data_IF_109001639088
#
_entry.id   IF_109001639088
#
_cell.length_a   1.000
_cell.length_b   1.000
_cell.length_c   1.000
_cell.angle_alpha   90.00
_cell.angle_beta   90.00
_cell.angle_gamma   90.00
#
_symmetry.space_group_name_H-M   'P 1'
#
loop_
_entity.id
_entity.type
_entity.pdbx_description
1 polymer ?
#
# COMPACT_ATOMS: atom_id res chain seq x y z
N UNK A 1 21.81 -6.68 15.98
CA UNK A 1 22.28 -6.49 14.44
C UNK A 1 20.90 -5.87 13.97
N UNK A 2 19.72 -5.31 14.29
CA UNK A 2 18.74 -4.81 13.81
C UNK A 2 19.14 -3.61 12.41
N UNK A 3 18.75 -4.38 11.08
CA UNK A 3 18.53 -4.09 10.02
C UNK A 3 17.79 -2.28 10.22
N UNK A 4 18.46 -1.31 10.27
CA UNK A 4 18.00 -0.22 10.18
C UNK A 4 18.18 0.42 9.23
N UNK A 5 18.29 -0.48 7.93
CA UNK A 5 18.33 0.07 6.57
C UNK A 5 16.72 0.14 5.68
N UNK A 6 15.77 -0.28 6.48
CA UNK A 6 14.48 -0.54 5.56
C UNK A 6 13.36 0.58 6.04
N UNK A 7 13.92 2.06 6.60
CA UNK A 7 13.39 3.26 7.15
C UNK A 7 13.87 4.15 6.56
N UNK A 8 14.63 4.03 5.00
CA UNK A 8 14.54 5.95 4.42
C UNK A 8 13.44 5.52 4.35
N UNK A 9 13.32 7.30 4.18
CA UNK A 9 11.64 8.15 3.76
C UNK A 9 11.41 7.62 2.00
N UNK A 10 10.75 6.40 1.90
CA UNK A 10 10.58 5.95 0.70
C UNK A 10 9.51 6.86 0.65
N UNK A 11 9.23 7.82 -0.49
CA UNK A 11 8.23 8.60 -0.96
C UNK A 11 7.39 7.00 -2.05
N UNK A 12 5.97 6.80 -2.14
CA UNK A 12 5.62 5.83 -2.34
C UNK A 12 5.25 5.44 -3.51
N UNK A 13 5.47 4.30 -4.10
CA UNK A 13 5.31 4.53 -5.81
C UNK A 13 4.17 5.35 -6.65
N UNK A 14 3.64 5.06 -7.82
CA UNK A 14 1.79 4.94 -7.82
C UNK A 14 1.88 3.58 -7.48
N UNK A 15 2.91 2.36 -8.03
CA UNK A 15 2.22 0.98 -8.45
C UNK A 15 1.88 0.77 -6.68
N UNK A 16 2.25 0.77 -5.63
CA UNK A 16 2.48 1.09 -4.04
C UNK A 16 1.19 1.98 -3.77
N UNK A 17 0.93 2.82 -4.20
CA UNK A 17 -0.66 3.60 -3.81
C UNK A 17 -1.35 3.15 -4.37
N UNK A 18 -1.91 2.68 -5.76
CA UNK A 18 -2.84 1.78 -6.23
C UNK A 18 -3.08 0.50 -5.57
N UNK A 19 -2.19 0.11 -5.05
CA UNK A 19 -2.24 -1.12 -4.44
C UNK A 19 -2.79 -1.33 -3.00
N UNK A 20 -2.43 0.24 -2.45
CA UNK A 20 -3.66 0.44 -1.45
C UNK A 20 -4.53 0.88 -1.41
N UNK A 21 -5.09 1.86 -2.97
CA UNK A 21 -6.46 1.88 -2.83
C UNK A 21 -7.13 1.00 -3.28
N UNK A 22 -6.94 -0.32 -3.71
CA UNK A 22 -7.55 -1.57 -4.15
C UNK A 22 -7.69 -2.28 -2.51
N UNK A 23 -7.07 -2.59 -2.12
CA UNK A 23 -7.24 -2.90 -0.56
C UNK A 23 -8.19 -2.03 0.13
N UNK A 24 -8.03 -0.87 0.21
CA UNK A 24 -9.45 -0.15 1.02
C UNK A 24 -10.78 -0.38 0.02
N UNK A 25 -10.62 -0.41 -0.98
CA UNK A 25 -11.89 -0.94 -2.02
C UNK A 25 -12.42 -2.52 -1.82
N UNK A 26 -11.17 -3.18 -1.53
CA UNK A 26 -11.35 -4.72 -1.08
C UNK A 26 -12.30 -4.72 0.37
N UNK A 27 -11.57 -4.11 1.19
CA UNK A 27 -12.04 -3.81 2.29
C UNK A 27 -13.03 -3.14 3.04
N UNK A 28 -13.98 -2.49 1.89
CA UNK A 28 -15.30 -1.62 2.47
C UNK A 28 -16.20 -2.81 2.84
N UNK A 29 -16.73 -2.70 4.00
CA UNK A 29 -17.88 -3.54 4.80
C UNK A 29 -17.24 -4.71 5.43
N UNK A 30 -16.29 -5.12 5.30
CA UNK A 30 -15.50 -6.42 5.82
C UNK A 30 -15.56 -6.10 7.33
N UNK A 31 -15.58 -7.14 8.04
CA UNK A 31 -15.39 -7.35 9.78
C UNK A 31 -13.78 -7.76 9.78
N UNK A 32 -13.72 -7.22 10.82
CA UNK A 32 -12.38 -7.68 11.30
C UNK A 32 -11.76 -9.07 10.73
N UNK A 33 -12.64 -10.07 11.15
CA UNK A 33 -12.18 -11.60 10.67
C UNK A 33 -11.95 -11.66 9.27
N UNK A 34 -12.89 -11.19 8.41
CA UNK A 34 -12.54 -10.90 7.05
C UNK A 34 -11.30 -10.28 6.39
N UNK A 35 -11.58 -8.95 7.15
CA UNK A 35 -9.71 -8.62 7.05
C UNK A 35 -8.86 -9.13 7.26
N UNK A 36 -9.01 -9.94 8.53
CA UNK A 36 -7.90 -10.80 8.72
C UNK A 36 -7.46 -11.95 7.84
N UNK A 37 -8.43 -12.62 7.39
CA UNK A 37 -8.37 -13.36 6.15
C UNK A 37 -7.82 -13.23 5.48
N UNK A 38 -8.16 -11.72 4.27
CA UNK A 38 -7.73 -10.91 3.50
C UNK A 38 -6.17 -10.68 3.50
N UNK A 39 -5.71 -10.32 5.30
CA UNK A 39 -4.07 -10.26 5.34
C UNK A 39 -3.38 -11.57 5.00
N UNK A 40 -3.96 -12.76 5.79
CA UNK A 40 -3.17 -13.81 5.59
C UNK A 40 -2.89 -14.59 4.39
N UNK A 41 -4.31 -13.95 3.61
CA UNK A 41 -4.02 -14.01 2.00
C UNK A 41 -2.89 -13.42 1.12
N UNK A 42 -2.79 -12.25 1.48
CA UNK A 42 -2.15 -11.25 0.75
C UNK A 42 -0.55 -11.31 1.76
N UNK A 43 0.05 -11.79 2.68
CA UNK A 43 1.01 -12.14 3.29
C UNK A 43 1.87 -13.42 2.59
N UNK A 44 0.51 -15.00 1.70
CA UNK A 44 0.51 -15.72 1.28
C UNK A 44 1.41 -15.60 -0.17
N UNK A 45 0.96 -14.53 -0.57
CA UNK A 45 1.34 -13.70 -2.24
C UNK A 45 2.46 -12.98 -2.17
N UNK A 46 2.96 -12.26 -1.17
CA UNK A 46 3.78 -11.94 -0.73
C UNK A 46 4.96 -12.69 -0.65
N UNK A 47 5.01 -13.82 0.14
CA UNK A 47 5.74 -14.85 0.00
C UNK A 47 6.28 -15.01 -0.96
N UNK A 48 5.43 -15.86 -1.93
CA UNK A 48 5.63 -16.54 -3.23
C UNK A 48 5.83 -15.41 -3.91
N UNK A 49 5.74 -14.38 -4.24
CA UNK A 49 6.06 -12.99 -5.11
C UNK A 49 7.96 -13.09 -4.56
N UNK A 50 8.40 -13.49 -3.07
CA UNK A 50 9.38 -12.73 -2.58
C UNK A 50 10.71 -14.39 -3.17
N UNK A 51 10.06 -15.58 -3.29
CA UNK A 51 10.59 -16.51 -3.95
C UNK A 51 11.06 -16.83 -4.97
N UNK A 52 9.56 -15.97 -6.01
CA UNK A 52 10.32 -15.93 -7.53
C UNK A 52 11.52 -14.86 -7.40
N UNK A 53 11.32 -13.57 -6.59
CA UNK A 53 12.27 -12.58 -6.82
C UNK A 53 13.28 -13.43 -6.60
N UNK A 54 13.60 -14.12 -5.73
CA UNK A 54 15.16 -15.05 -5.48
C UNK A 54 15.36 -15.61 -6.37
N UNK A 55 14.35 -16.44 -6.93
CA UNK A 55 15.04 -17.22 -7.64
C UNK A 55 15.82 -16.56 -9.28
N UNK A 56 14.90 -15.88 -9.49
CA UNK A 56 15.33 -14.41 -11.08
C UNK A 56 16.53 -14.03 -10.74
N UNK A 57 17.08 -14.32 -9.12
CA UNK A 57 18.61 -13.40 -9.10
C UNK A 57 19.52 -14.51 -9.14
N UNK A 58 19.09 -15.56 -9.58
CA UNK A 58 20.48 -16.85 -10.02
C UNK A 58 20.77 -17.03 -11.49
N UNK A 59 19.79 -16.85 -12.23
CA UNK A 59 19.72 -17.00 -13.41
C UNK A 59 20.37 -15.36 -14.40
N UNK A 60 21.94 -15.79 -14.48
CA UNK A 60 22.37 -14.16 -15.20
C UNK A 60 22.52 -13.66 -15.55
N UNK A 61 23.25 -12.69 -16.17
CA UNK A 61 23.12 -10.78 -16.07
C UNK A 61 22.57 -10.95 -17.40
N UNK A 62 20.94 -10.42 -17.74
CA UNK A 62 20.20 -10.29 -19.02
C UNK A 62 19.11 -8.90 -18.65
N UNK A 63 19.12 -7.67 -18.40
CA UNK A 63 18.64 -6.98 -18.55
C UNK A 63 17.31 -7.19 -18.20
N UNK A 64 16.69 -6.43 -17.21
CA UNK A 64 14.99 -6.62 -17.03
C UNK A 64 14.32 -5.72 -17.86
N UNK A 65 14.29 -6.08 -18.94
CA UNK A 65 13.42 -4.93 -20.01
C UNK A 65 12.17 -5.66 -19.96
N UNK A 66 11.13 -4.89 -18.65
CA UNK A 66 9.88 -4.55 -18.73
C UNK A 66 9.32 -3.82 -18.13
N UNK A 67 8.24 -2.71 -18.69
CA UNK A 67 7.93 -1.91 -17.91
C UNK A 67 7.01 -2.33 -16.85
N UNK A 68 7.58 -3.18 -15.82
CA UNK A 68 6.80 -3.70 -14.66
C UNK A 68 7.22 -4.54 -13.98
N UNK A 69 8.92 -4.38 -14.02
CA UNK A 69 9.80 -5.47 -13.38
C UNK A 69 9.25 -6.16 -11.91
N UNK A 70 9.93 -7.16 -11.82
CA UNK A 70 9.42 -7.76 -9.99
C UNK A 70 9.35 -6.70 -9.03
N UNK A 71 10.56 -5.95 -8.93
CA UNK A 71 10.51 -5.20 -8.06
C UNK A 71 9.48 -3.88 -7.42
N UNK A 72 9.10 -3.50 -8.75
CA UNK A 72 7.58 -2.88 -8.93
C UNK A 72 6.48 -4.01 -8.18
N UNK A 73 6.32 -4.70 -8.97
CA UNK A 73 5.48 -5.63 -8.35
C UNK A 73 5.49 -6.28 -6.85
N UNK A 74 6.94 -6.52 -6.44
CA UNK A 74 6.99 -6.48 -4.72
C UNK A 74 6.51 -6.01 -3.85
N UNK A 75 6.95 -4.31 -4.41
CA UNK A 75 6.95 -3.05 -3.62
C UNK A 75 5.26 -3.10 -3.47
N UNK A 76 4.69 -3.17 -4.52
CA UNK A 76 2.86 -3.03 -4.57
C UNK A 76 2.47 -4.02 -4.21
N UNK A 77 2.75 -4.99 -3.79
CA UNK A 77 2.49 -6.52 -3.08
C UNK A 77 2.81 -6.21 -1.48
N UNK A 78 3.84 -5.75 -1.04
CA UNK A 78 4.46 -5.00 0.57
C UNK A 78 3.70 -3.81 0.71
N UNK A 79 3.34 -3.15 -0.24
CA UNK A 79 1.92 -2.26 0.18
C UNK A 79 0.82 -2.75 0.71
N UNK A 80 0.80 -3.47 -0.27
CA UNK A 80 -0.71 -4.14 -0.06
C UNK A 80 -0.55 -4.64 1.12
N UNK A 81 0.02 -5.54 1.52
CA UNK A 81 0.05 -6.18 2.93
C UNK A 81 0.21 -5.42 4.36
N UNK A 82 1.65 -4.13 4.25
CA UNK A 82 1.01 -3.06 5.04
C UNK A 82 -0.62 -2.60 5.25
N UNK A 83 -1.06 -2.39 4.22
CA UNK A 83 -2.67 -1.60 4.26
C UNK A 83 -3.50 -2.52 5.16
N UNK A 84 -3.30 -4.23 4.78
CA UNK A 84 -4.11 -5.27 5.20
C UNK A 84 -4.31 -4.86 6.42
N UNK A 85 -2.80 -5.17 7.02
CA UNK A 85 -2.44 -4.43 8.63
C UNK A 85 -3.02 -3.71 9.37
N UNK A 86 -3.22 -2.53 8.93
CA UNK A 86 -3.57 -1.60 9.63
C UNK A 86 -4.75 -1.06 9.50
N UNK A 87 -5.76 -1.72 8.31
CA UNK A 87 -7.18 -2.15 8.32
C UNK A 87 -7.77 -3.15 9.35
N UNK A 88 -6.69 -4.38 9.51
CA UNK A 88 -6.85 -5.27 10.68
C UNK A 88 -6.73 -4.85 11.90
N UNK A 89 -5.59 -3.59 12.44
CA UNK A 89 -5.68 -2.88 13.74
C UNK A 89 -6.77 -2.17 13.98
N UNK A 90 -7.31 -0.93 12.89
CA UNK A 90 -8.10 -0.19 12.82
C UNK A 90 -9.70 -1.06 13.31
N UNK A 91 -9.78 -1.78 12.32
CA UNK A 91 -11.15 -2.91 12.93
C UNK A 91 -11.04 -3.34 14.29
N UNK A 92 -9.69 -3.69 14.74
CA UNK A 92 -10.08 -4.19 15.79
C UNK A 92 -10.22 -3.41 17.28
N UNK A 93 -10.00 -2.37 16.86
CA UNK A 93 -9.69 -1.10 17.81
C UNK A 93 -11.03 -0.44 17.23
N UNK A 94 -12.04 -0.57 16.90
CA UNK A 94 -13.16 0.44 16.77
C UNK A 94 -14.21 -0.36 16.44
N UNK A 95 -14.25 -2.09 16.05
CA UNK A 95 -15.58 -2.42 15.43
C UNK A 95 -15.95 -2.34 14.65
N UNK A 96 -17.29 -3.31 14.32
CA UNK A 96 -18.09 -2.43 12.77
C UNK A 96 -17.16 -2.96 11.54
N UNK A 97 -17.80 -2.74 10.21
CA UNK A 97 -17.57 -3.32 9.11
C UNK A 97 -16.34 -2.20 8.72
N UNK A 98 -15.34 -1.95 8.14
CA UNK A 98 -14.28 -1.21 7.52
C UNK A 98 -15.62 0.00 6.56
N UNK A 99 -15.14 1.10 6.62
CA UNK A 99 -15.26 2.16 6.03
C UNK A 99 -14.16 3.10 5.65
N UNK A 100 -14.12 3.84 4.50
CA UNK A 100 -13.25 4.57 3.98
C UNK A 100 -13.45 5.60 4.51
N UNK A 101 -14.26 6.00 4.49
CA UNK A 101 -14.92 7.87 4.67
C UNK A 101 -15.29 7.96 5.66
N UNK A 102 -14.94 6.75 7.25
CA UNK A 102 -15.07 6.73 8.70
C UNK A 102 -13.48 6.72 8.83
N UNK A 103 -12.60 6.87 8.25
CA UNK A 103 -11.04 5.94 8.39
C UNK A 103 -10.41 7.63 8.51
N UNK A 104 -9.76 8.21 9.42
CA UNK A 104 -9.10 9.48 9.99
C UNK A 104 -7.54 9.75 9.15
N UNK A 105 -7.34 8.22 9.10
CA UNK A 105 -6.18 7.99 7.55
C UNK A 105 -5.90 8.57 6.41
N UNK A 106 -7.37 7.81 5.75
CA UNK A 106 -7.78 7.91 4.68
C UNK A 106 -8.15 9.44 4.43
N UNK A 107 -8.76 9.77 4.96
CA UNK A 107 -9.73 11.40 4.90
C UNK A 107 -8.31 12.18 5.32
N UNK A 108 -7.20 12.13 6.40
CA UNK A 108 -5.78 13.05 6.22
C UNK A 108 -4.97 12.81 4.96
N UNK A 109 -5.12 11.68 4.49
CA UNK A 109 -4.34 11.73 2.72
C UNK A 109 -5.11 12.16 1.78
N UNK A 110 -6.70 12.35 1.23
CA UNK A 110 -7.24 12.79 0.84
C UNK A 110 -7.39 14.38 1.17
N UNK A 111 -7.93 14.98 2.12
CA UNK A 111 -7.34 16.01 2.52
C UNK A 111 -5.85 16.97 1.89
N UNK A 112 -4.72 16.01 2.19
CA UNK A 112 -3.34 16.49 1.93
C UNK A 112 -3.48 17.09 0.12
N UNK A 113 -3.80 16.03 -0.48
CA UNK A 113 -4.07 15.38 -1.97
C UNK A 113 -4.83 16.60 -2.49
N UNK A 114 -6.23 17.38 -1.89
CA UNK A 114 -6.73 18.59 -1.98
C UNK A 114 -6.14 19.94 -1.85
N UNK A 115 -5.23 20.05 -0.35
CA UNK A 115 -4.36 20.76 -0.76
C UNK A 115 -3.00 21.63 -1.74
N UNK A 116 -2.54 19.77 -1.95
CA UNK A 116 -1.83 19.99 -3.11
C UNK A 116 -2.29 20.30 -4.47
N UNK A 117 -3.67 20.08 -4.63
CA UNK A 117 -4.00 20.63 -6.29
C UNK A 117 -4.67 21.75 -6.39
N UNK A 118 -3.99 22.88 -5.12
CA UNK A 118 -4.62 23.94 -4.97
C UNK A 118 -3.41 24.93 -5.38
N UNK A 119 -3.31 25.29 -7.12
CA UNK A 119 -2.26 26.28 -7.31
C UNK A 119 -2.65 27.69 -6.16
N UNK A 120 -1.47 28.20 -5.53
CA UNK A 120 -1.37 29.68 -5.16
C UNK A 120 -1.82 30.81 -6.09
N UNK A 121 -2.99 30.68 -7.20
CA UNK A 121 -2.58 31.79 -8.07
C UNK A 121 -3.95 32.30 -7.96
N UNK A 122 -4.78 32.97 -7.35
CA UNK A 122 -5.66 33.68 -7.53
C UNK A 122 -5.60 34.47 -6.60
N UNK A 123 -5.12 35.54 -6.02
CA UNK A 123 -4.96 36.88 -5.65
C UNK A 123 -4.46 38.07 -6.25
N UNK A 124 -5.41 37.85 -7.03
CA UNK A 124 -5.55 39.25 -7.92
C UNK A 124 -6.04 40.01 -6.76
N UNK A 125 -4.96 41.16 -6.46
CA UNK A 125 -5.49 42.29 -5.60
C UNK A 125 -5.79 43.25 -6.24
N UNK A 126 -7.25 43.82 -5.82
CA UNK A 126 -7.24 45.11 -6.14
C UNK A 126 -6.68 46.27 -5.98
#
# INVERSE_FOLDING_TARGET
MTDDAANEPHVPTEAERAARVRVREHATGMSHHEAAEALEAAERELGQSEEAAGEAGEEAPGKPSGEGGPERSYGAARAAVAEWRRITELLFDHGGPYSPDTDAFVQGQLTARAAHGHPKYDLGRP
#
